data_IF_406299850858
#
_entry.id   IF_406299850858
#
_cell.length_a   1.000
_cell.length_b   1.000
_cell.length_c   1.000
_cell.angle_alpha   90.00
_cell.angle_beta   90.00
_cell.angle_gamma   90.00
#
_symmetry.space_group_name_H-M   'P 1'
#
loop_
_entity.id
_entity.type
_entity.pdbx_description
1 polymer ?
#
# COMPACT_ATOMS: atom_id res chain seq x y z
N UNK A 1 -6.48 19.85 -5.53
CA UNK A 1 -6.22 18.71 -4.21
C UNK A 1 -5.83 17.74 -4.71
N UNK A 2 -4.73 17.03 -4.31
CA UNK A 2 -3.57 15.85 -4.80
C UNK A 2 -4.68 14.85 -3.95
N UNK A 3 -5.18 13.90 -4.39
CA UNK A 3 -6.24 12.86 -4.14
C UNK A 3 -5.37 11.80 -3.40
N UNK A 4 -5.17 12.29 -2.10
CA UNK A 4 -4.79 10.96 -1.41
C UNK A 4 -6.19 10.74 -0.84
N UNK A 5 -6.91 9.20 -1.48
CA UNK A 5 -7.79 9.01 -1.02
C UNK A 5 -7.46 8.49 0.39
N UNK A 6 -8.46 9.25 1.11
CA UNK A 6 -8.34 9.38 2.88
C UNK A 6 -9.02 7.94 3.28
N UNK A 7 -8.12 7.98 4.14
CA UNK A 7 -8.35 6.41 5.17
C UNK A 7 -9.76 6.49 5.90
N UNK A 8 -10.22 7.92 5.82
CA UNK A 8 -11.81 8.42 6.37
C UNK A 8 -12.55 7.25 5.48
N UNK A 9 -12.47 6.96 4.34
CA UNK A 9 -13.49 6.36 3.02
C UNK A 9 -13.00 4.62 3.35
N UNK A 10 -12.08 4.23 4.49
CA UNK A 10 -12.18 3.11 4.85
C UNK A 10 -12.19 3.27 6.58
N UNK A 11 -13.29 3.33 7.02
CA UNK A 11 -13.77 3.75 8.61
C UNK A 11 -14.00 2.52 9.02
N UNK A 12 -13.77 2.04 8.52
CA UNK A 12 -14.62 0.29 9.57
C UNK A 12 -13.22 -1.22 8.88
N UNK A 13 -12.03 -0.64 8.39
CA UNK A 13 -11.10 -1.20 8.52
C UNK A 13 -10.85 -2.18 9.60
N UNK A 14 -10.38 -3.44 9.45
CA UNK A 14 -10.01 -4.24 10.82
C UNK A 14 -8.45 -3.63 10.82
N UNK A 15 -7.99 -3.74 12.00
CA UNK A 15 -6.68 -3.18 13.14
C UNK A 15 -5.31 -3.63 11.63
N UNK A 16 -5.27 -4.85 11.01
CA UNK A 16 -4.67 -5.65 10.47
C UNK A 16 -4.47 -4.96 8.85
N UNK A 17 -5.89 -4.01 8.25
CA UNK A 17 -5.88 -3.79 7.33
C UNK A 17 -5.09 -2.05 7.27
N UNK A 18 -5.34 -1.56 8.73
CA UNK A 18 -5.00 0.02 8.77
C UNK A 18 -3.19 0.37 9.05
N UNK A 19 -2.87 -1.26 9.92
CA UNK A 19 -1.59 -1.42 10.03
C UNK A 19 -0.57 -1.63 8.66
N UNK A 20 -1.30 -1.98 7.72
CA UNK A 20 -0.67 -2.61 6.40
C UNK A 20 -0.69 -0.91 5.40
N UNK A 21 -1.85 -0.74 5.62
CA UNK A 21 -1.66 0.73 4.96
C UNK A 21 -0.69 1.65 5.61
N UNK A 22 -0.42 2.22 6.82
CA UNK A 22 0.20 2.96 7.75
C UNK A 22 2.02 2.50 7.46
N UNK A 23 1.82 1.03 7.58
CA UNK A 23 3.43 0.73 7.12
C UNK A 23 3.94 1.20 5.79
N UNK A 24 3.25 0.96 4.85
CA UNK A 24 3.68 0.94 3.16
C UNK A 24 3.21 2.09 3.08
N UNK A 25 2.41 3.30 3.31
CA UNK A 25 2.18 4.47 2.77
C UNK A 25 3.35 5.52 3.01
N UNK A 26 4.02 5.33 4.47
CA UNK A 26 5.48 5.84 4.92
C UNK A 26 6.64 5.65 3.75
N UNK A 27 7.01 4.64 3.64
CA UNK A 27 7.51 3.45 2.84
C UNK A 27 7.76 4.26 1.32
N UNK A 28 6.56 4.16 0.72
CA UNK A 28 5.85 4.80 -0.81
C UNK A 28 6.39 6.09 -1.02
N UNK A 29 6.31 7.05 0.34
CA UNK A 29 6.42 8.87 0.15
C UNK A 29 8.07 8.82 -0.01
N UNK A 30 8.55 8.02 0.68
CA UNK A 30 10.43 8.30 0.64
C UNK A 30 10.94 7.26 -0.52
N UNK A 31 9.57 6.87 -1.45
CA UNK A 31 10.30 6.76 -2.97
C UNK A 31 11.35 7.19 -3.53
N UNK A 32 12.15 7.52 -3.48
CA UNK A 32 13.57 7.69 -4.67
C UNK A 32 14.04 7.22 -6.17
N UNK A 33 14.04 5.92 -5.74
CA UNK A 33 14.82 5.48 -6.58
C UNK A 33 13.34 4.32 -7.47
N UNK A 34 13.52 3.45 -8.70
CA UNK A 34 13.18 2.12 -9.22
C UNK A 34 12.96 1.00 -8.70
N UNK A 35 14.60 1.22 -7.93
CA UNK A 35 14.81 -0.08 -6.98
C UNK A 35 14.55 -0.32 -5.91
N UNK A 36 14.19 0.97 -4.89
CA UNK A 36 13.22 1.00 -3.72
C UNK A 36 12.13 0.82 -3.92
N UNK A 37 11.19 1.43 -4.98
CA UNK A 37 9.95 0.82 -5.57
C UNK A 37 9.74 -0.84 -5.79
N UNK A 38 10.89 -1.59 -6.84
CA UNK A 38 10.59 -2.94 -6.95
C UNK A 38 10.85 -3.20 -5.01
N UNK A 39 11.65 -3.13 -4.35
CA UNK A 39 11.93 -3.59 -3.21
C UNK A 39 10.43 -4.06 -2.20
N UNK A 40 9.95 -2.26 -2.12
CA UNK A 40 8.63 -2.19 -1.64
C UNK A 40 7.27 -2.63 -2.21
N UNK A 41 7.63 -3.14 -3.20
CA UNK A 41 6.27 -3.82 -4.13
C UNK A 41 6.47 -5.41 -3.57
N UNK A 42 7.96 -5.61 -3.54
CA UNK A 42 8.19 -7.01 -3.23
C UNK A 42 7.88 -7.26 -1.76
N UNK A 43 7.91 -6.45 -0.67
CA UNK A 43 7.64 -6.42 0.61
C UNK A 43 6.62 -6.46 0.70
N UNK A 44 5.78 -5.53 0.02
CA UNK A 44 4.32 -5.65 0.01
C UNK A 44 3.27 -6.76 -0.59
N UNK A 45 4.31 -7.26 -1.26
CA UNK A 45 3.37 -8.56 -1.78
C UNK A 45 3.64 -9.60 -0.70
N UNK A 46 4.53 -9.67 -0.25
CA UNK A 46 4.75 -10.61 0.85
C UNK A 46 4.28 -10.77 1.97
N UNK A 47 4.31 -9.30 2.48
CA UNK A 47 3.36 -8.98 3.56
C UNK A 47 1.96 -9.15 3.34
N UNK A 48 1.30 -8.78 2.02
CA UNK A 48 -0.59 -8.84 1.87
C UNK A 48 -0.76 -10.90 2.05
N UNK A 49 0.54 -11.05 1.49
CA UNK A 49 0.01 -13.27 1.37
C UNK A 49 0.21 -14.00 2.45
N UNK A 50 1.00 -12.84 3.28
CA UNK A 50 1.31 -13.21 4.91
C UNK A 50 0.01 -12.65 5.96
N UNK A 51 -0.43 -11.40 5.58
CA UNK A 51 -1.81 -11.36 6.25
C UNK A 51 -2.94 -12.11 6.12
N UNK A 52 -3.36 -12.27 5.07
CA UNK A 52 -4.10 -13.49 4.32
C UNK A 52 -4.59 -14.47 4.54
N UNK A 53 -3.10 -14.95 4.74
CA UNK A 53 -3.10 -16.67 5.39
C UNK A 53 -2.86 -16.40 6.91
N UNK A 54 -2.81 -15.14 7.84
CA UNK A 54 -3.36 -15.46 8.87
C UNK A 54 -4.79 -14.81 8.61
N UNK A 55 -5.44 -14.08 8.33
CA UNK A 55 -6.60 -13.22 8.08
C UNK A 55 -7.25 -13.22 6.80
N UNK A 56 -7.49 -14.94 6.31
CA UNK A 56 -8.49 -14.40 5.43
C UNK A 56 -10.07 -13.91 5.26
N UNK A 57 -10.47 -13.36 6.13
CA UNK A 57 -11.85 -13.04 6.25
C UNK A 57 -11.11 -11.81 5.82
N UNK A 58 -10.00 -10.64 6.12
CA UNK A 58 -9.59 -9.47 5.45
C UNK A 58 -8.74 -8.95 4.40
N UNK A 59 -9.18 -10.45 3.75
CA UNK A 59 -8.80 -10.59 2.02
C UNK A 59 -9.27 -9.41 1.23
N UNK A 60 -10.48 -9.02 0.89
CA UNK A 60 -10.87 -8.28 0.16
C UNK A 60 -10.47 -6.96 0.25
N UNK A 61 -10.56 -6.70 1.84
CA UNK A 61 -10.49 -5.16 1.80
C UNK A 61 -8.79 -4.72 2.11
N UNK A 62 -7.69 -5.96 2.25
CA UNK A 62 -6.40 -5.96 2.36
C UNK A 62 -6.32 -5.97 0.99
N UNK A 63 -6.75 -6.47 -0.03
CA UNK A 63 -6.49 -6.55 -1.41
C UNK A 63 -7.35 -5.11 -1.95
N UNK A 64 -7.89 -4.57 -1.43
CA UNK A 64 -8.65 -2.91 -1.80
C UNK A 64 -7.04 -2.22 -1.41
N UNK A 65 -6.55 -2.38 -0.69
CA UNK A 65 -5.45 -1.45 0.12
C UNK A 65 -4.08 -1.64 -0.40
N UNK A 66 -3.69 -2.56 -0.70
CA UNK A 66 -2.71 -3.63 -1.65
C UNK A 66 -3.37 -2.50 -3.23
N UNK A 67 -3.77 -2.84 -4.09
CA UNK A 67 -3.91 -2.32 -5.16
C UNK A 67 -3.86 -0.66 -5.17
N UNK A 68 -4.37 -0.29 -4.11
CA UNK A 68 -4.34 0.92 -3.92
C UNK A 68 -2.67 1.62 -3.54
N UNK A 69 -2.23 1.04 -2.83
CA UNK A 69 -0.73 0.93 -2.37
C UNK A 69 0.37 0.66 -3.93
N UNK A 70 -0.23 -0.19 -4.59
CA UNK A 70 0.42 -0.79 -5.28
C UNK A 70 0.50 0.91 -6.26
N UNK A 71 -0.90 1.17 -6.82
CA UNK A 71 -0.80 2.53 -7.69
C UNK A 71 -0.27 3.87 -7.64
N UNK A 72 -0.03 4.03 -6.11
CA UNK A 72 0.73 4.93 -5.39
C UNK A 72 2.70 4.71 -5.58
N UNK A 73 2.66 3.77 -5.59
CA UNK A 73 3.69 3.22 -5.84
C UNK A 73 4.46 3.59 -7.28
N UNK A 74 3.56 3.38 -8.20
CA UNK A 74 3.82 3.39 -9.87
C UNK A 74 3.64 5.22 -9.73
N UNK A 75 2.60 5.65 -9.27
CA UNK A 75 2.42 7.52 -9.12
C UNK A 75 3.82 7.94 -8.57
N UNK A 76 4.43 7.51 -7.55
CA UNK A 76 5.38 8.39 -6.85
C UNK A 76 6.95 8.19 -8.15
N UNK A 77 7.11 7.10 -8.66
CA UNK A 77 8.35 6.47 -9.96
C UNK A 77 7.76 7.24 -11.22
N UNK A 78 6.53 7.64 -11.29
CA UNK A 78 6.14 8.41 -12.85
C UNK A 78 6.68 10.09 -12.66
N UNK A 79 6.37 10.60 -11.56
CA UNK A 79 6.62 12.14 -11.24
C UNK A 79 7.86 12.91 -11.31
N UNK A 80 8.97 11.45 -11.54
CA UNK A 80 10.43 12.27 -11.48
C UNK A 80 11.10 12.50 -12.54
N UNK A 81 10.40 13.08 -13.30
CA UNK A 81 10.61 13.73 -14.99
C UNK A 81 9.74 14.64 -15.33
N UNK A 82 10.39 15.67 -14.89
CA UNK A 82 9.78 17.16 -15.23
C UNK A 82 11.02 18.46 -15.06
#
# INVERSE_FOLDING_TARGET
>A
MRGIIDLADVQESPAAVTAFYDRFRGKIADIETVEQRNHILSDMQQYFEREVRQEPQNRDKLSEVYQLLKRKCWEVGLFGNG
#
